data_IF_235492906970
#
_entry.id   IF_235492906970
#
_cell.length_a   1.000
_cell.length_b   1.000
_cell.length_c   1.000
_cell.angle_alpha   90.00
_cell.angle_beta   90.00
_cell.angle_gamma   90.00
#
_symmetry.space_group_name_H-M   'P 1'
#
loop_
_entity.id
_entity.type
_entity.pdbx_description
1 polymer ?
#
# COMPACT_ATOMS: atom_id res chain seq x y z
N UNK A 1 -18.93 -9.90 25.38
CA UNK A 1 -17.49 -9.92 25.25
C UNK A 1 -17.51 -9.07 23.42
N UNK A 2 -16.53 -7.69 23.37
CA UNK A 2 -17.63 -6.76 22.38
C UNK A 2 -16.08 -7.56 21.10
N UNK A 3 -16.07 -7.22 19.78
CA UNK A 3 -15.29 -7.38 18.84
C UNK A 3 -13.79 -6.88 19.12
N UNK A 4 -13.70 -5.61 19.93
CA UNK A 4 -12.27 -5.13 20.41
C UNK A 4 -11.80 -6.02 21.56
N UNK A 5 -12.43 -6.51 22.26
CA UNK A 5 -12.15 -7.79 23.26
C UNK A 5 -11.94 -9.04 22.75
N UNK A 6 -12.96 -9.73 21.87
CA UNK A 6 -12.42 -10.87 21.09
C UNK A 6 -10.84 -10.54 20.17
N UNK A 7 -11.18 -9.38 19.55
CA UNK A 7 -9.50 -9.13 19.08
C UNK A 7 -8.49 -8.81 19.76
N UNK A 8 -8.45 -8.67 20.49
CA UNK A 8 -7.38 -8.26 21.86
C UNK A 8 -7.04 -9.46 22.10
N UNK A 9 -7.91 -10.74 22.89
CA UNK A 9 -7.74 -11.92 23.14
C UNK A 9 -7.04 -12.78 21.84
N UNK A 10 -7.53 -12.99 20.88
CA UNK A 10 -7.33 -13.65 19.73
C UNK A 10 -5.10 -13.43 19.57
N UNK A 11 -4.98 -11.96 19.96
CA UNK A 11 -3.55 -11.46 19.73
C UNK A 11 -2.81 -11.70 20.79
N UNK A 12 -3.27 -11.81 21.62
CA UNK A 12 -2.56 -12.11 22.85
C UNK A 12 -2.07 -13.79 23.01
N UNK A 13 -3.51 -14.10 22.75
CA UNK A 13 -3.24 -15.70 23.18
C UNK A 13 -2.59 -16.64 21.81
N UNK A 14 -1.91 -15.73 20.54
CA UNK A 14 -1.61 -16.22 19.35
C UNK A 14 -0.41 -16.28 19.40
N UNK A 15 0.80 -17.19 19.53
CA UNK A 15 2.39 -17.26 19.54
C UNK A 15 2.22 -16.81 17.77
N UNK A 16 1.91 -16.90 16.71
CA UNK A 16 2.34 -17.48 15.24
C UNK A 16 1.71 -16.46 14.56
N UNK A 17 1.50 -15.46 14.34
CA UNK A 17 0.43 -14.17 14.38
C UNK A 17 1.27 -13.74 12.65
N UNK A 18 0.05 -13.60 11.29
CA UNK A 18 0.84 -13.69 10.36
C UNK A 18 -0.56 -11.86 9.77
N UNK A 19 0.40 -11.12 9.61
CA UNK A 19 -0.18 -9.99 9.01
C UNK A 19 -0.45 -10.26 7.61
N UNK A 20 -1.75 -10.00 6.96
CA UNK A 20 -1.94 -9.87 5.50
C UNK A 20 -2.20 -8.24 5.34
N UNK A 21 -1.45 -7.60 4.58
CA UNK A 21 -1.64 -6.10 4.00
C UNK A 21 -1.78 -5.52 2.85
N UNK A 22 -2.18 -4.13 2.92
CA UNK A 22 -2.28 -4.00 1.16
C UNK A 22 -1.66 -2.53 1.48
N UNK A 23 -2.21 -2.10 0.36
CA UNK A 23 -1.63 -0.36 -0.14
C UNK A 23 -2.53 0.52 1.01
N UNK A 24 -3.53 0.43 1.41
CA UNK A 24 -4.52 0.94 2.27
C UNK A 24 -3.65 1.37 3.68
N UNK A 25 -2.71 0.12 4.20
CA UNK A 25 -1.90 0.62 5.50
C UNK A 25 -0.87 1.51 5.50
N UNK A 26 -0.83 2.01 4.35
CA UNK A 26 0.80 3.08 3.77
C UNK A 26 0.02 4.67 4.13
N UNK A 27 -1.58 4.39 3.53
CA UNK A 27 -2.13 5.80 3.88
C UNK A 27 -1.76 6.87 4.70
N UNK A 28 -1.93 6.30 5.81
CA UNK A 28 -1.81 7.78 7.12
C UNK A 28 -0.04 7.66 6.99
N UNK A 29 0.68 6.86 6.10
CA UNK A 29 2.47 7.21 5.75
C UNK A 29 1.90 8.43 4.35
N UNK A 30 1.18 8.93 3.98
CA UNK A 30 1.20 9.97 2.96
C UNK A 30 1.07 9.10 1.64
N UNK A 31 1.13 7.66 1.42
CA UNK A 31 1.70 6.78 0.65
C UNK A 31 -0.38 6.81 -0.36
N UNK A 32 -0.90 7.03 -1.25
CA UNK A 32 -2.22 7.24 -1.54
C UNK A 32 -2.21 5.74 -1.79
N UNK A 33 -3.36 4.89 -1.81
CA UNK A 33 -3.59 3.87 -2.51
C UNK A 33 -4.45 3.79 -4.12
N UNK A 34 -3.76 2.23 -4.56
CA UNK A 34 -4.86 2.51 -6.01
C UNK A 34 -5.99 2.51 -6.21
N UNK A 35 -7.24 2.20 -5.31
CA UNK A 35 -8.13 2.47 -6.03
C UNK A 35 -9.56 2.94 -4.77
N UNK A 36 -8.96 3.74 -4.19
CA UNK A 36 -9.99 5.12 -3.19
C UNK A 36 -10.05 6.06 -3.96
N UNK A 37 -11.15 6.69 -3.65
CA UNK A 37 -11.76 7.87 -4.30
C UNK A 37 -10.42 8.82 -4.66
N UNK A 38 -9.42 8.99 -3.56
CA UNK A 38 -8.01 9.86 -4.04
C UNK A 38 -6.89 8.83 -4.52
N UNK A 39 -7.38 7.82 -4.75
CA UNK A 39 -6.11 6.40 -5.32
C UNK A 39 -5.46 7.03 -6.93
N UNK A 40 -4.74 6.43 -7.12
CA UNK A 40 -3.86 6.78 -8.43
C UNK A 40 -4.63 6.55 -9.63
N UNK A 41 -5.90 5.42 -9.65
CA UNK A 41 -6.28 4.90 -10.36
C UNK A 41 -7.78 6.08 -10.91
N UNK A 42 -7.96 7.12 -9.74
CA UNK A 42 -8.98 8.28 -10.56
C UNK A 42 -8.17 9.49 -11.08
N UNK A 43 -7.22 9.08 -10.91
CA UNK A 43 -5.77 10.32 -11.73
C UNK A 43 -6.37 9.86 -13.68
N UNK A 44 -6.52 11.29 -14.36
CA UNK A 44 -6.52 11.28 -15.61
C UNK A 44 -4.65 11.25 -15.98
N UNK A 45 -4.71 10.63 -16.71
CA UNK A 45 -3.58 10.30 -17.67
C UNK A 45 -3.97 9.75 -19.66
N UNK A 46 -3.09 9.49 -20.38
CA UNK A 46 -3.22 9.40 -21.47
C UNK A 46 -3.69 7.48 -21.51
N UNK A 47 -3.43 7.10 -20.15
CA UNK A 47 -3.73 5.41 -20.30
C UNK A 47 -4.35 5.26 -18.67
N UNK A 48 -5.04 3.66 -18.82
CA UNK A 48 -5.26 3.82 -17.35
C UNK A 48 -4.18 3.77 -16.57
N UNK A 49 -3.58 4.36 -15.09
CA UNK A 49 -2.68 3.54 -14.35
C UNK A 49 -2.41 2.20 -14.02
N UNK A 50 -3.54 1.24 -14.17
CA UNK A 50 -2.59 -0.57 -14.71
C UNK A 50 -2.60 -0.85 -15.58
N UNK A 51 -2.96 0.34 -16.87
CA UNK A 51 -2.28 -0.25 -18.22
C UNK A 51 -0.27 0.20 -18.26
N UNK A 52 -0.14 1.20 -17.55
CA UNK A 52 1.07 2.23 -17.65
C UNK A 52 1.40 1.06 -16.65
N UNK A 53 0.99 0.50 -15.57
CA UNK A 53 2.35 -0.22 -14.96
C UNK A 53 2.35 -1.84 -15.03
N UNK A 54 1.68 -2.26 -16.87
CA UNK A 54 1.80 -3.57 -17.10
C UNK A 54 3.09 -3.78 -17.54
N UNK A 55 3.59 -5.38 -17.16
CA UNK A 55 4.80 -5.50 -18.23
C UNK A 55 4.69 -5.04 -19.62
N UNK A 56 3.64 -5.22 -20.47
CA UNK A 56 3.56 -5.02 -21.78
C UNK A 56 3.85 -3.78 -22.07
N UNK A 57 3.26 -2.59 -21.27
CA UNK A 57 3.40 -1.56 -21.50
C UNK A 57 4.91 -1.14 -20.92
N UNK A 58 5.76 -1.52 -20.21
CA UNK A 58 7.12 -1.91 -19.71
C UNK A 58 7.88 -1.80 -21.24
N UNK A 59 7.51 -3.11 -21.84
CA UNK A 59 7.87 -3.56 -23.23
C UNK A 59 7.98 -2.75 -24.56
N UNK A 60 6.84 -2.42 -24.54
CA UNK A 60 6.29 -1.26 -25.46
C UNK A 60 6.69 0.16 -25.58
N UNK A 61 6.46 0.32 -24.15
CA UNK A 61 6.47 2.17 -24.20
C UNK A 61 7.54 2.77 -22.77
N UNK A 62 8.77 2.20 -22.90
CA UNK A 62 9.33 2.03 -21.63
C UNK A 62 9.85 3.70 -21.05
N UNK A 63 10.07 4.35 -21.73
CA UNK A 63 9.73 6.13 -21.31
C UNK A 63 8.81 6.58 -20.76
N UNK A 64 7.52 6.05 -20.86
CA UNK A 64 6.21 6.87 -20.34
C UNK A 64 6.10 5.78 -19.56
N UNK A 65 6.73 4.40 -18.99
CA UNK A 65 6.72 3.72 -17.91
C UNK A 65 7.20 4.62 -16.79
N UNK A 66 8.45 4.58 -17.23
CA UNK A 66 9.24 5.19 -16.00
C UNK A 66 8.69 6.70 -15.70
N UNK A 67 8.40 7.59 -16.69
CA UNK A 67 7.57 8.74 -16.45
C UNK A 67 6.61 8.67 -15.39
N UNK A 68 5.87 7.93 -15.56
CA UNK A 68 4.66 7.59 -14.96
C UNK A 68 4.84 7.27 -13.51
N UNK A 69 6.64 6.11 -13.22
CA UNK A 69 6.70 5.54 -12.00
C UNK A 69 7.63 6.59 -11.16
N UNK A 70 8.34 6.98 -12.04
CA UNK A 70 8.84 8.31 -11.22
C UNK A 70 8.08 9.08 -10.62
N UNK A 71 6.91 9.99 -10.97
CA UNK A 71 6.05 10.94 -11.01
C UNK A 71 5.00 10.48 -9.55
N UNK A 72 4.70 9.18 -9.75
CA UNK A 72 3.51 8.23 -8.87
C UNK A 72 3.92 7.50 -7.90
N UNK A 73 4.91 6.62 -7.72
CA UNK A 73 5.11 5.31 -7.37
C UNK A 73 6.22 5.80 -6.55
N UNK A 74 6.98 6.66 -6.53
CA UNK A 74 8.26 7.00 -5.32
C UNK A 74 7.97 7.70 -4.05
N UNK A 75 8.12 7.57 -3.23
CA UNK A 75 7.78 8.47 -1.88
C UNK A 75 8.58 7.97 -1.26
N UNK A 76 10.12 8.76 -1.36
CA UNK A 76 11.09 8.87 -0.82
C UNK A 76 11.46 9.17 0.98
N UNK A 77 10.42 10.14 1.03
CA UNK A 77 10.08 10.77 2.54
C UNK A 77 9.12 9.94 3.47
N UNK A 78 8.78 8.92 2.84
CA UNK A 78 8.00 8.58 3.69
C UNK A 78 8.27 7.91 4.56
N UNK A 79 7.57 7.58 5.73
CA UNK A 79 8.16 6.92 7.00
C UNK A 79 6.80 6.00 7.52
N UNK A 80 7.55 4.86 8.36
CA UNK A 80 6.42 3.84 8.88
C UNK A 80 5.45 4.34 10.21
N UNK A 81 4.11 4.37 9.72
CA UNK A 81 2.95 4.58 10.92
C UNK A 81 2.73 4.01 12.06
N UNK A 82 2.16 4.21 12.79
CA UNK A 82 1.71 3.30 13.99
C UNK A 82 1.37 2.04 13.36
N UNK A 83 0.95 1.41 12.88
CA UNK A 83 0.49 0.52 12.09
C UNK A 83 1.46 -0.50 11.82
N UNK A 84 3.00 0.09 10.75
CA UNK A 84 3.85 -0.70 10.44
C UNK A 84 4.53 -0.35 12.06
N UNK A 85 5.12 0.41 12.92
CA UNK A 85 5.76 0.36 14.04
C UNK A 85 4.99 -0.88 15.06
N UNK A 86 3.60 -1.14 15.33
CA UNK A 86 3.47 -2.03 16.12
C UNK A 86 3.26 -3.70 15.70
N UNK A 87 3.24 -3.81 13.87
CA UNK A 87 3.53 -5.10 13.37
C UNK A 87 4.86 -5.28 13.66
N UNK A 88 6.00 -4.36 13.66
CA UNK A 88 7.35 -4.99 13.79
C UNK A 88 7.24 -5.07 15.45
N UNK A 89 6.26 -4.38 15.91
CA UNK A 89 6.61 -5.19 17.78
C UNK A 89 6.47 -6.38 18.02
N UNK A 90 5.23 -6.78 17.31
CA UNK A 90 4.27 -8.23 17.10
C UNK A 90 5.43 -9.35 15.93
N UNK A 91 6.46 -9.19 15.71
CA UNK A 91 7.20 -9.84 15.47
C UNK A 91 8.10 -10.27 16.42
N UNK A 92 8.69 -9.38 17.14
CA UNK A 92 9.60 -9.82 18.47
C UNK A 92 9.02 -11.07 19.14
#
# INVERSE_FOLDING_TARGET
MTKEEQLRKMVNESGRIVFFGGAGVSTESGIPDFRSVDGLYNQKYDYPPEVMLSHGFFEEHTERFFDFYRDKMLYLDAKPNAAHVKLAELER
#
